data_IF_787749416866
#
_entry.id   IF_787749416866
#
_cell.length_a   1.000
_cell.length_b   1.000
_cell.length_c   1.000
_cell.angle_alpha   90.00
_cell.angle_beta   90.00
_cell.angle_gamma   90.00
#
_symmetry.space_group_name_H-M   'P 1'
#
loop_
_entity.id
_entity.type
_entity.pdbx_description
1 polymer ?
#
# COMPACT_ATOMS: atom_id res chain seq x y z
N UNK A 1 26.45 35.00 6.10
CA UNK A 1 25.96 33.24 6.18
C UNK A 1 26.34 33.22 4.99
N UNK A 2 26.89 32.15 3.62
CA UNK A 2 26.17 32.22 2.36
C UNK A 2 24.90 31.20 2.25
N UNK A 3 24.14 31.76 1.90
CA UNK A 3 22.52 31.04 1.30
C UNK A 3 22.90 29.65 1.22
N UNK A 4 24.08 29.42 0.22
CA UNK A 4 24.14 28.01 0.39
C UNK A 4 24.30 26.84 1.70
N UNK A 5 25.29 27.93 2.79
CA UNK A 5 25.25 27.14 3.62
C UNK A 5 23.55 26.85 4.46
N UNK A 6 22.76 27.99 4.48
CA UNK A 6 21.47 27.77 4.78
C UNK A 6 20.81 26.55 4.01
N UNK A 7 20.50 26.64 2.72
CA UNK A 7 20.01 25.47 2.16
C UNK A 7 20.63 24.43 2.21
N UNK A 8 21.82 23.89 2.71
CA UNK A 8 22.81 22.60 3.32
C UNK A 8 22.10 22.21 4.28
N UNK A 9 22.47 23.43 5.29
CA UNK A 9 21.56 23.10 6.80
C UNK A 9 20.08 22.66 6.83
N UNK A 10 19.30 23.23 5.84
CA UNK A 10 17.88 23.13 5.39
C UNK A 10 17.49 21.11 5.16
N UNK A 11 18.56 20.83 4.09
CA UNK A 11 18.21 20.09 3.47
C UNK A 11 18.66 18.30 4.11
N UNK A 12 19.51 18.64 5.27
CA UNK A 12 19.64 17.39 6.30
C UNK A 12 18.45 16.83 6.77
N UNK A 13 17.24 18.00 7.83
CA UNK A 13 16.14 17.62 8.18
C UNK A 13 15.16 17.22 7.12
N UNK A 14 15.58 17.80 6.03
CA UNK A 14 14.13 17.36 4.28
C UNK A 14 14.50 16.48 4.42
N UNK A 15 15.98 15.71 4.38
CA UNK A 15 16.48 14.57 3.59
C UNK A 15 17.17 13.57 4.91
N UNK A 16 15.59 13.15 5.70
CA UNK A 16 16.41 12.13 7.19
C UNK A 16 16.48 11.04 6.63
N UNK A 17 17.82 10.86 6.03
CA UNK A 17 18.33 9.37 5.79
C UNK A 17 17.48 8.38 5.39
N UNK A 18 15.93 8.20 5.44
CA UNK A 18 15.16 7.39 4.44
C UNK A 18 14.63 7.77 3.92
N UNK A 19 15.65 7.68 2.40
CA UNK A 19 14.66 7.57 1.21
C UNK A 19 13.82 6.76 1.02
N UNK A 20 12.79 6.82 1.02
CA UNK A 20 11.38 6.39 0.85
C UNK A 20 11.34 5.28 -0.77
N UNK A 21 12.82 5.33 -1.31
CA UNK A 21 12.77 4.33 -2.75
C UNK A 21 14.30 3.65 -3.06
N UNK A 22 14.81 3.73 -1.07
CA UNK A 22 16.15 3.28 -1.15
C UNK A 22 16.33 1.99 -0.92
N UNK A 23 15.62 0.95 -2.22
CA UNK A 23 15.66 -0.86 -1.94
C UNK A 23 14.69 -1.00 -3.33
N UNK A 24 14.49 -1.82 -3.46
CA UNK A 24 13.72 -2.44 -4.90
C UNK A 24 12.10 -1.86 -4.51
N UNK A 25 12.06 -1.27 -5.58
CA UNK A 25 10.33 -0.40 -5.62
C UNK A 25 9.40 -1.39 -5.70
N UNK A 26 9.47 -2.68 -5.20
CA UNK A 26 8.50 -3.88 -4.79
C UNK A 26 8.17 -4.47 -3.94
N UNK A 27 8.82 -4.10 -2.40
CA UNK A 27 8.62 -5.10 -1.76
C UNK A 27 9.89 -5.73 -1.02
N UNK A 28 10.39 -5.97 -0.18
CA UNK A 28 9.98 -5.26 1.09
C UNK A 28 10.91 -4.08 2.10
N UNK A 29 9.93 -3.14 2.17
CA UNK A 29 10.61 -2.18 3.04
C UNK A 29 10.53 -2.26 4.40
N UNK A 30 10.97 -1.34 5.03
CA UNK A 30 10.69 -1.13 6.96
C UNK A 30 9.54 -0.63 6.92
N UNK A 31 8.48 0.24 6.10
CA UNK A 31 7.01 0.86 6.69
C UNK A 31 6.20 -0.59 6.13
N UNK A 32 6.82 -1.11 4.90
CA UNK A 32 5.35 -2.47 4.52
C UNK A 32 5.93 -3.59 5.83
N UNK A 33 6.58 -3.85 6.55
CA UNK A 33 7.30 -4.69 7.53
C UNK A 33 6.30 -4.03 8.73
N UNK A 34 6.28 -2.81 9.36
CA UNK A 34 5.41 -1.88 10.28
C UNK A 34 4.07 -2.25 9.76
N UNK A 35 3.24 -1.58 8.96
CA UNK A 35 2.07 -1.58 8.55
C UNK A 35 1.67 -3.29 8.43
N UNK A 36 2.46 -4.17 7.54
CA UNK A 36 1.82 -5.20 7.54
C UNK A 36 1.93 -6.05 8.95
N UNK A 37 3.11 -6.09 9.63
CA UNK A 37 3.14 -6.44 10.53
C UNK A 37 2.77 -6.32 12.11
N UNK A 38 2.71 -5.02 12.31
CA UNK A 38 2.66 -4.64 13.77
C UNK A 38 1.20 -3.92 13.56
N UNK A 39 0.72 -3.07 12.68
CA UNK A 39 -0.66 -2.54 12.65
C UNK A 39 -1.38 -3.08 12.14
N UNK A 40 -1.12 -4.35 11.31
CA UNK A 40 -2.48 -5.26 10.91
C UNK A 40 -2.73 -6.50 11.89
N UNK A 41 -1.58 -6.45 12.80
CA UNK A 41 -1.09 -7.20 13.78
C UNK A 41 -3.23 -7.64 14.33
N UNK A 42 -3.40 -7.00 15.00
CA UNK A 42 -5.06 -6.91 15.96
C UNK A 42 -5.92 -7.83 15.04
N UNK A 43 -5.79 -7.08 13.59
CA UNK A 43 -7.01 -7.53 12.30
C UNK A 43 -6.85 -9.29 12.34
N UNK A 44 -5.33 -9.56 12.19
CA UNK A 44 -5.01 -11.07 12.53
C UNK A 44 -5.85 -11.58 13.23
N UNK A 45 -5.58 -11.13 14.68
CA UNK A 45 -6.25 -11.92 15.66
C UNK A 45 -7.36 -11.97 16.05
N UNK A 46 -7.98 -10.86 15.59
CA UNK A 46 -9.67 -11.28 15.33
C UNK A 46 -9.94 -12.05 14.06
N UNK A 47 -9.53 -11.93 13.13
CA UNK A 47 -9.88 -12.89 12.04
C UNK A 47 -9.64 -14.08 12.41
N UNK A 48 -8.61 -14.96 12.80
CA UNK A 48 -7.90 -15.85 13.59
C UNK A 48 -8.99 -16.47 14.98
N UNK A 49 -9.47 -15.36 15.70
CA UNK A 49 -10.32 -15.61 16.73
C UNK A 49 -11.57 -16.00 16.48
N UNK A 50 -11.80 -15.59 14.98
CA UNK A 50 -13.13 -16.39 14.31
C UNK A 50 -13.31 -17.58 14.08
N UNK A 51 -12.51 -18.19 14.06
CA UNK A 51 -11.94 -19.60 13.78
C UNK A 51 -11.66 -20.58 14.86
N UNK A 52 -11.25 -19.59 15.59
CA UNK A 52 -10.25 -20.95 16.72
C UNK A 52 -10.76 -19.99 18.00
N UNK A 53 -11.94 -19.20 18.28
CA UNK A 53 -12.69 -18.85 19.28
C UNK A 53 -13.85 -19.88 19.77
N UNK A 54 -14.51 -20.18 21.33
CA UNK A 54 -15.46 -21.01 20.82
C UNK A 54 -16.45 -19.71 21.83
N UNK A 55 -17.84 -20.02 21.35
CA UNK A 55 -18.44 -20.50 20.61
C UNK A 55 -18.42 -20.45 18.71
N UNK A 56 -17.65 -21.28 18.36
CA UNK A 56 -17.28 -20.82 16.78
C UNK A 56 -18.42 -21.33 16.08
N UNK A 57 -18.71 -20.51 14.73
CA UNK A 57 -19.63 -20.25 13.58
C UNK A 57 -19.04 -20.00 12.37
N UNK A 58 -18.28 -21.28 11.67
CA UNK A 58 -17.67 -20.90 10.64
C UNK A 58 -18.03 -20.74 9.54
N UNK A 59 -18.92 -20.49 9.42
CA UNK A 59 -19.82 -20.28 8.25
C UNK A 59 -19.75 -18.34 8.41
N UNK A 60 -20.34 -18.21 9.33
CA UNK A 60 -20.35 -16.62 10.01
C UNK A 60 -18.69 -15.76 9.62
N UNK A 61 -17.96 -16.48 9.85
CA UNK A 61 -16.60 -16.47 10.26
C UNK A 61 -16.32 -15.87 8.75
N UNK A 62 -16.58 -17.36 7.41
CA UNK A 62 -16.41 -17.07 6.47
C UNK A 62 -17.09 -16.08 5.29
N UNK A 63 -18.00 -15.39 6.25
CA UNK A 63 -19.49 -14.61 5.43
C UNK A 63 -18.13 -13.45 5.70
N UNK A 64 -18.12 -12.91 6.79
CA UNK A 64 -17.04 -12.20 7.18
C UNK A 64 -15.85 -11.71 6.82
N UNK A 65 -14.86 -12.49 6.68
CA UNK A 65 -13.40 -12.89 5.74
C UNK A 65 -13.92 -12.54 4.40
N UNK A 66 -14.88 -12.63 3.69
CA UNK A 66 -15.21 -12.51 2.06
C UNK A 66 -15.54 -11.10 2.26
N UNK A 67 -16.55 -10.28 3.19
CA UNK A 67 -16.57 -9.15 3.12
C UNK A 67 -15.28 -8.14 3.05
N UNK A 68 -14.77 -8.40 4.17
CA UNK A 68 -13.23 -7.77 4.32
C UNK A 68 -12.44 -8.07 2.97
N UNK A 69 -12.29 -8.81 2.70
CA UNK A 69 -11.24 -9.15 1.28
C UNK A 69 -12.27 -8.38 0.07
N UNK A 70 -13.03 -8.50 -0.28
CA UNK A 70 -14.20 -7.78 -1.19
C UNK A 70 -13.53 -6.59 -1.20
N UNK A 71 -14.28 -5.96 0.19
CA UNK A 71 -13.73 -4.53 0.32
C UNK A 71 -12.88 -4.41 0.21
N UNK A 72 -11.70 -4.46 0.54
CA UNK A 72 -10.20 -4.31 0.38
C UNK A 72 -10.14 -4.55 -0.91
N UNK A 73 -10.86 -5.71 -1.91
CA UNK A 73 -10.07 -5.43 -3.43
C UNK A 73 -11.01 -4.14 -4.14
N UNK A 74 -12.09 -4.31 -3.87
CA UNK A 74 -12.90 -3.18 -3.88
C UNK A 74 -12.12 -1.69 -4.04
N UNK A 75 -11.28 -1.29 -3.24
CA UNK A 75 -10.77 -0.14 -3.33
C UNK A 75 -9.78 -0.42 -4.27
N UNK A 76 -8.58 -1.00 -4.19
CA UNK A 76 -7.94 -1.44 -5.13
C UNK A 76 -8.09 -1.44 -6.17
N UNK A 77 -9.14 -2.34 -6.89
CA UNK A 77 -9.78 -2.27 -8.26
C UNK A 77 -10.39 -0.95 -8.61
N UNK A 78 -11.19 -0.52 -8.10
CA UNK A 78 -12.13 0.78 -8.58
C UNK A 78 -10.41 1.68 -8.72
N UNK A 79 -9.28 2.23 -7.85
CA UNK A 79 -8.43 2.72 -8.04
C UNK A 79 -7.51 2.37 -9.18
N UNK A 80 -7.04 1.23 -9.39
CA UNK A 80 -6.31 0.96 -10.54
C UNK A 80 -7.35 0.75 -11.52
N UNK A 81 -8.40 0.55 -11.72
CA UNK A 81 -9.22 1.18 -13.10
C UNK A 81 -9.19 2.43 -13.59
N UNK A 82 -9.55 3.24 -12.39
CA UNK A 82 -9.62 4.61 -12.28
C UNK A 82 -8.07 5.36 -13.18
N UNK A 83 -6.84 4.61 -12.47
CA UNK A 83 -5.54 4.85 -13.25
C UNK A 83 -5.55 4.12 -14.52
N UNK A 84 -6.10 3.35 -15.31
CA UNK A 84 -6.36 2.30 -17.03
C UNK A 84 -6.99 3.54 -17.20
N UNK A 85 -7.88 4.52 -16.89
CA UNK A 85 -9.11 5.44 -17.58
C UNK A 85 -8.33 6.72 -17.90
N UNK A 86 -7.44 7.06 -16.85
CA UNK A 86 -6.72 8.38 -17.31
C UNK A 86 -5.37 7.78 -17.65
N UNK A 87 -4.79 6.82 -17.76
CA UNK A 87 -4.07 6.23 -18.96
C UNK A 87 -4.57 6.66 -20.30
N UNK A 88 -5.81 5.64 -20.43
CA UNK A 88 -5.90 6.11 -21.84
C UNK A 88 -6.49 7.89 -22.20
N UNK A 89 -7.46 7.87 -21.15
CA UNK A 89 -7.79 9.57 -21.76
C UNK A 89 -6.71 10.50 -22.12
N UNK A 90 -5.77 10.66 -21.41
CA UNK A 90 -4.98 11.63 -21.21
C UNK A 90 -3.79 11.37 -21.70
N UNK A 91 -2.86 10.19 -21.60
CA UNK A 91 -1.66 10.01 -22.34
C UNK A 91 -2.04 8.52 -23.37
N UNK A 92 -3.11 8.51 -24.17
CA UNK A 92 -3.37 7.57 -25.30
C UNK A 92 -2.85 6.34 -24.84
N UNK A 93 -2.72 5.49 -24.35
CA UNK A 93 -2.31 4.22 -23.91
C UNK A 93 -2.60 3.84 -22.20
N UNK A 94 -2.00 2.34 -22.23
CA UNK A 94 -2.26 2.08 -20.88
C UNK A 94 -1.35 2.10 -20.24
N UNK A 95 -1.42 2.54 -18.89
CA UNK A 95 -0.30 2.83 -17.86
C UNK A 95 0.32 1.55 -17.67
N UNK A 96 1.95 1.59 -17.39
CA UNK A 96 2.94 0.51 -16.95
C UNK A 96 2.18 -0.25 -15.67
N UNK A 97 2.51 -1.84 -15.33
CA UNK A 97 3.29 -2.28 -16.56
C UNK A 97 2.54 -2.85 -17.51
N UNK A 98 0.95 -2.24 -17.92
CA UNK A 98 -0.13 -3.11 -19.26
C UNK A 98 0.26 -2.33 -20.51
N UNK A 99 1.11 -1.43 -20.53
CA UNK A 99 1.25 -0.58 -21.62
C UNK A 99 2.69 -0.39 -21.90
N UNK A 100 3.31 -0.31 -22.96
CA UNK A 100 4.42 -0.12 -23.82
C UNK A 100 4.77 0.82 -22.70
N UNK A 101 6.47 1.40 -22.05
CA UNK A 101 6.86 2.62 -21.29
C UNK A 101 6.89 3.87 -22.66
N UNK A 102 6.47 4.72 -22.04
CA UNK A 102 5.90 5.99 -22.42
C UNK A 102 7.22 6.50 -23.27
N UNK A 103 7.62 6.92 -24.43
CA UNK A 103 8.86 7.37 -24.70
C UNK A 103 10.04 8.29 -23.86
#
# INVERSE_FOLDING_TARGET
>A
MSTTATLAALAEPLYHGYSGTDGVTGFPNIGTYLIFGVILFPVYVMVVAWFAGEPRDSKTGVMGVTYLVGITAQMWIGMFILTLIIGVVFFGGLPEPLGSPGP
#
